data_IF_537849199554
#
_entry.id   IF_537849199554
#
_cell.length_a   1.000
_cell.length_b   1.000
_cell.length_c   1.000
_cell.angle_alpha   90.00
_cell.angle_beta   90.00
_cell.angle_gamma   90.00
#
_symmetry.space_group_name_H-M   'P 1'
#
loop_
_entity.id
_entity.type
_entity.pdbx_description
1 polymer ?
#
# COMPACT_ATOMS: atom_id res chain seq x y z
N UNK A 1 2.60 -8.97 10.90
CA UNK A 1 2.98 -9.41 9.43
C UNK A 1 4.53 -8.24 9.63
N UNK A 2 5.13 -8.23 8.55
CA UNK A 2 6.47 -8.22 8.12
C UNK A 2 6.24 -7.35 6.72
N UNK A 3 6.48 -6.09 7.05
CA UNK A 3 6.88 -5.07 5.53
C UNK A 3 7.53 -5.98 4.89
N UNK A 4 7.47 -5.86 3.10
CA UNK A 4 8.35 -6.48 2.30
C UNK A 4 7.88 -5.89 1.10
N UNK A 5 9.31 -5.04 0.34
CA UNK A 5 9.55 -4.29 -0.54
C UNK A 5 8.31 -4.14 -1.59
N UNK A 6 7.71 -3.30 -1.83
CA UNK A 6 6.50 -3.28 -2.79
C UNK A 6 7.36 -3.54 -4.40
N UNK A 7 6.63 -4.14 -5.26
CA UNK A 7 7.13 -4.29 -6.64
C UNK A 7 6.03 -3.14 -7.31
N UNK A 8 7.57 -2.44 -7.84
CA UNK A 8 6.90 -1.04 -8.68
C UNK A 8 7.47 -0.92 -10.22
N UNK A 9 8.14 -2.05 -10.56
CA UNK A 9 8.61 -2.09 -11.92
C UNK A 9 8.31 -3.39 -12.43
N UNK A 10 6.87 -3.73 -12.64
CA UNK A 10 5.91 -4.16 -13.42
C UNK A 10 6.27 -3.88 -15.00
N UNK A 11 6.06 -4.75 -15.81
CA UNK A 11 7.05 -4.44 -17.29
C UNK A 11 5.43 -5.33 -17.76
N UNK A 12 4.60 -4.86 -19.50
CA UNK A 12 3.71 -5.71 -19.45
C UNK A 12 3.62 -5.46 -21.02
N UNK A 13 3.49 -6.03 -22.24
CA UNK A 13 3.06 -5.92 -23.81
C UNK A 13 2.35 -6.87 -24.08
N UNK A 14 1.40 -6.18 -24.68
CA UNK A 14 0.51 -7.22 -25.20
C UNK A 14 0.52 -6.60 -27.07
N UNK A 15 0.95 -7.74 -27.88
CA UNK A 15 1.34 -7.63 -29.15
C UNK A 15 0.21 -7.62 -29.73
N UNK A 16 0.01 -7.34 -31.10
CA UNK A 16 -0.91 -6.76 -32.07
C UNK A 16 -2.04 -8.43 -32.26
N UNK A 17 -1.54 -9.46 -31.82
CA UNK A 17 -2.18 -11.15 -31.80
C UNK A 17 -2.93 -11.15 -30.24
N UNK A 18 -3.13 -10.12 -29.49
CA UNK A 18 -3.07 -10.31 -28.14
C UNK A 18 -2.01 -11.16 -26.94
N UNK A 19 -1.18 -11.69 -27.48
CA UNK A 19 -0.38 -12.36 -26.57
C UNK A 19 0.07 -11.28 -25.64
N UNK A 20 0.32 -11.54 -24.59
CA UNK A 20 1.03 -11.16 -23.17
C UNK A 20 2.39 -11.54 -23.12
N UNK A 21 3.14 -10.47 -22.96
CA UNK A 21 4.51 -11.06 -22.73
C UNK A 21 5.07 -9.56 -21.70
N UNK A 22 5.41 -10.15 -20.44
CA UNK A 22 6.06 -9.22 -19.29
C UNK A 22 5.64 -10.20 -18.08
N UNK A 23 5.53 -9.62 -16.83
CA UNK A 23 5.48 -9.70 -15.64
C UNK A 23 3.51 -10.02 -15.33
N UNK A 24 3.34 -11.43 -14.43
CA UNK A 24 2.19 -11.50 -14.13
C UNK A 24 1.76 -11.79 -12.65
N UNK A 25 1.01 -10.93 -12.57
CA UNK A 25 0.01 -11.29 -11.05
C UNK A 25 0.08 -12.41 -10.73
N UNK A 26 0.53 -12.76 -9.83
CA UNK A 26 -0.03 -14.02 -8.65
C UNK A 26 -0.31 -13.88 -7.38
N UNK A 27 0.06 -15.15 -7.02
CA UNK A 27 -0.79 -15.35 -5.31
C UNK A 27 0.27 -14.20 -4.60
N UNK A 28 1.32 -14.97 -4.92
CA UNK A 28 2.65 -13.64 -3.55
C UNK A 28 2.54 -12.35 -4.00
N UNK A 29 2.25 -12.14 -5.12
CA UNK A 29 1.90 -10.62 -5.34
C UNK A 29 1.05 -9.82 -4.17
N UNK A 30 -0.45 -10.82 -4.75
CA UNK A 30 -1.30 -10.54 -3.47
C UNK A 30 -1.55 -10.43 -2.01
N UNK A 31 -0.46 -11.26 -2.06
CA UNK A 31 -0.11 -11.73 -0.41
C UNK A 31 0.78 -10.66 0.24
N UNK A 32 1.66 -10.51 -0.81
CA UNK A 32 3.02 -9.11 -0.29
C UNK A 32 1.79 -7.40 -0.16
N UNK A 33 0.74 -7.03 -1.12
CA UNK A 33 0.08 -6.39 -1.14
C UNK A 33 -0.39 -5.89 0.08
N UNK A 34 -1.34 -7.32 0.45
CA UNK A 34 -2.48 -7.06 1.41
C UNK A 34 -2.14 -7.34 2.83
N UNK A 35 -0.27 -7.82 2.76
CA UNK A 35 0.10 -7.65 3.95
C UNK A 35 0.98 -6.35 4.19
N UNK A 36 1.36 -5.56 3.07
CA UNK A 36 2.01 -4.54 3.46
C UNK A 36 0.80 -3.08 3.94
N UNK A 37 -0.64 -3.36 3.01
CA UNK A 37 -1.65 -2.50 3.62
C UNK A 37 -1.90 -2.51 5.04
N UNK A 38 -2.36 -3.74 5.92
CA UNK A 38 -2.13 -4.32 6.98
C UNK A 38 -1.48 -3.27 7.84
N UNK A 39 0.27 -4.00 7.43
CA UNK A 39 1.33 -2.96 8.66
C UNK A 39 1.44 -1.81 8.06
N UNK A 40 0.97 -0.92 7.12
CA UNK A 40 0.96 0.37 7.49
C UNK A 40 -0.19 0.71 7.75
N UNK A 41 -1.07 0.27 8.46
CA UNK A 41 -2.15 0.62 8.77
C UNK A 41 -1.96 0.75 10.68
N UNK A 42 -1.44 -0.44 10.86
CA UNK A 42 -1.14 -0.81 11.83
C UNK A 42 0.35 0.51 12.26
N UNK A 43 0.98 0.79 11.85
CA UNK A 43 1.94 2.35 11.64
C UNK A 43 0.93 3.20 12.05
N UNK A 44 0.15 3.44 11.14
CA UNK A 44 -0.65 4.48 10.84
C UNK A 44 -1.30 4.95 12.19
N UNK A 45 -1.84 4.01 12.94
CA UNK A 45 -2.87 3.79 13.85
C UNK A 45 -2.30 4.55 15.45
N UNK A 46 -0.28 4.19 15.64
CA UNK A 46 0.10 4.68 16.51
C UNK A 46 0.49 6.49 16.04
N UNK A 47 0.36 6.41 15.17
CA UNK A 47 0.36 8.24 14.36
C UNK A 47 -0.46 8.99 14.47
N UNK A 48 -1.77 8.81 13.65
CA UNK A 48 -3.06 9.17 13.22
C UNK A 48 -4.20 8.58 14.55
N UNK A 49 -5.31 8.96 14.30
CA UNK A 49 -6.86 8.53 14.86
C UNK A 49 -6.80 7.19 14.41
N UNK A 50 -7.20 5.93 15.20
CA UNK A 50 -7.70 4.53 14.74
C UNK A 50 -8.69 4.46 13.39
N UNK A 51 -8.51 3.65 13.19
CA UNK A 51 -9.45 3.40 11.70
C UNK A 51 -9.32 1.72 11.27
N UNK A 52 -10.30 1.32 10.55
CA UNK A 52 -10.10 -0.28 10.25
C UNK A 52 -9.90 -0.16 8.81
N UNK A 53 -9.29 -1.35 8.09
CA UNK A 53 -9.31 -1.96 6.66
C UNK A 53 -10.31 -3.16 6.70
N UNK A 54 -10.36 -2.92 5.41
CA UNK A 54 -11.30 -4.10 5.18
C UNK A 54 -10.31 -5.40 5.13
N UNK A 55 -10.90 -6.49 6.24
CA UNK A 55 -10.15 -7.81 5.87
C UNK A 55 -10.27 -8.59 4.17
N UNK A 56 -9.49 -8.99 3.74
CA UNK A 56 -9.20 -9.56 2.89
C UNK A 56 -8.98 -11.17 2.87
N UNK A 57 -9.22 -11.65 4.19
CA UNK A 57 -8.82 -13.40 4.42
C UNK A 57 -7.27 -13.69 4.19
N UNK A 58 -7.81 -15.07 4.45
CA UNK A 58 -6.14 -15.95 4.61
C UNK A 58 -5.09 -15.25 3.08
N UNK A 59 -4.17 -16.25 3.11
CA UNK A 59 -3.24 -15.50 2.16
C UNK A 59 -3.74 -16.43 0.92
N UNK A 60 -3.34 -15.87 -0.14
CA UNK A 60 -3.74 -17.04 -1.28
C UNK A 60 -2.50 -18.28 -1.93
N UNK A 61 -2.76 -19.15 -2.22
CA UNK A 61 -2.34 -20.51 -2.54
C UNK A 61 -2.09 -20.11 -4.22
N UNK A 62 -1.08 -20.75 -4.92
CA UNK A 62 -1.32 -20.86 -6.34
C UNK A 62 -2.14 -21.93 -6.91
N UNK A 63 -2.62 -21.83 -7.83
CA UNK A 63 -4.09 -21.95 -8.18
C UNK A 63 -5.22 -21.46 -7.42
N UNK A 64 -5.14 -20.53 -6.76
CA UNK A 64 -6.58 -19.66 -6.11
C UNK A 64 -7.03 -18.84 -7.23
N UNK A 65 -8.18 -18.46 -7.52
CA UNK A 65 -8.59 -17.33 -8.08
C UNK A 65 -8.61 -15.71 -7.48
N UNK A 66 -8.59 -14.53 -8.49
CA UNK A 66 -8.87 -13.75 -7.99
C UNK A 66 -10.03 -13.21 -8.28
N UNK A 67 -10.87 -12.89 -7.20
CA UNK A 67 -11.71 -12.23 -7.75
C UNK A 67 -12.15 -10.64 -8.02
N UNK A 68 -13.06 -9.77 -8.65
CA UNK A 68 -12.59 -8.63 -8.74
C UNK A 68 -13.55 -7.90 -7.59
N UNK A 69 -14.03 -8.09 -6.70
CA UNK A 69 -14.28 -7.52 -5.81
C UNK A 69 -12.95 -7.34 -4.46
N UNK A 70 -12.39 -8.67 -4.47
CA UNK A 70 -11.18 -8.41 -3.70
C UNK A 70 -9.98 -7.65 -3.99
N UNK A 71 -10.22 -7.34 -5.27
CA UNK A 71 -8.99 -6.32 -6.10
C UNK A 71 -9.02 -4.69 -5.34
N UNK A 72 -10.44 -4.91 -5.95
CA UNK A 72 -11.49 -3.45 -5.40
C UNK A 72 -11.23 -2.95 -4.14
N UNK A 73 -11.21 -4.09 -3.24
CA UNK A 73 -11.02 -3.99 -1.31
C UNK A 73 -9.57 -3.70 -1.49
N UNK A 74 -8.71 -3.67 -1.59
CA UNK A 74 -7.30 -3.63 -2.17
C UNK A 74 -6.97 -2.21 -2.67
N UNK A 75 -7.89 -1.79 -3.40
CA UNK A 75 -7.92 -0.44 -3.51
C UNK A 75 -8.79 0.87 -3.05
N UNK A 76 -9.76 0.27 -2.44
CA UNK A 76 -10.66 0.81 -1.23
C UNK A 76 -9.61 0.75 0.41
N UNK A 77 -8.87 -0.13 0.40
CA UNK A 77 -8.28 -0.09 1.55
C UNK A 77 -7.03 0.71 1.44
N UNK A 78 -6.08 1.37 0.32
CA UNK A 78 -5.10 1.77 0.10
C UNK A 78 -5.91 3.51 0.18
N UNK A 79 -6.54 3.68 -0.80
CA UNK A 79 -7.59 4.98 -0.70
C UNK A 79 -7.68 5.12 1.22
N UNK A 80 -8.65 4.68 1.66
CA UNK A 80 -9.03 4.42 3.30
C UNK A 80 -7.63 4.76 4.05
N UNK A 81 -6.30 3.88 4.02
CA UNK A 81 -5.35 4.53 4.50
C UNK A 81 -4.62 6.16 4.28
N UNK A 82 -4.77 6.45 3.21
CA UNK A 82 -4.49 7.23 2.57
C UNK A 82 -5.21 8.40 3.42
N UNK A 83 -6.81 8.91 3.05
CA UNK A 83 -7.65 9.57 3.54
C UNK A 83 -7.36 9.85 4.89
N UNK A 84 -7.17 8.60 5.62
CA UNK A 84 -7.07 9.03 7.38
C UNK A 84 -5.81 9.11 7.42
N UNK A 85 -4.32 9.33 6.97
CA UNK A 85 -3.30 9.47 7.25
C UNK A 85 -2.57 10.87 6.41
N UNK A 86 -2.05 10.74 5.19
CA UNK A 86 -1.57 11.59 4.39
C UNK A 86 -1.60 12.54 3.74
N UNK A 87 -3.36 11.82 3.03
CA UNK A 87 -4.16 12.54 1.66
C UNK A 87 -3.48 13.26 0.65
N UNK A 88 -2.37 11.79 -0.05
CA UNK A 88 -1.48 12.27 -0.97
C UNK A 88 -2.46 11.92 -2.45
N UNK A 89 -1.47 12.39 -3.31
CA UNK A 89 -2.44 12.24 -4.30
C UNK A 89 -1.93 11.01 -5.75
N UNK A 90 -2.51 9.77 -5.68
CA UNK A 90 -1.91 8.51 -6.39
C UNK A 90 -2.74 8.30 -7.31
N UNK A 91 -3.59 9.21 -8.04
CA UNK A 91 -4.42 8.70 -9.17
C UNK A 91 -5.81 8.37 -8.54
N UNK A 92 -6.41 8.00 -9.65
CA UNK A 92 -7.77 7.20 -9.54
C UNK A 92 -7.79 5.85 -9.84
N UNK A 93 -8.51 5.56 -8.63
CA UNK A 93 -8.73 3.95 -8.64
C UNK A 93 -9.37 3.67 -9.25
N UNK A 94 -8.78 2.71 -9.82
CA UNK A 94 -9.42 1.56 -11.35
C UNK A 94 -10.58 0.88 -10.06
N UNK A 95 -12.01 0.20 -11.06
CA UNK A 95 -12.91 -0.21 -10.16
C UNK A 95 -13.16 -1.62 -11.43
N UNK A 96 -12.58 -2.84 -10.83
CA UNK A 96 -13.19 -3.83 -11.46
C UNK A 96 -14.00 -4.70 -11.51
N UNK A 97 -15.02 -5.34 -12.75
CA UNK A 97 -16.44 -5.95 -12.86
C UNK A 97 -15.83 -7.17 -12.78
N UNK A 98 -16.93 -8.32 -12.64
CA UNK A 98 -16.68 -10.03 -12.47
C UNK A 98 -16.93 -9.78 -14.80
N UNK A 99 -15.59 -10.81 -14.45
CA UNK A 99 -15.53 -11.31 -16.03
C UNK A 99 -14.52 -10.24 -16.58
N UNK A 100 -14.59 -9.05 -16.47
CA UNK A 100 -13.85 -8.03 -16.81
C UNK A 100 -12.60 -8.28 -16.79
N UNK A 101 -11.77 -7.09 -17.52
CA UNK A 101 -10.54 -7.02 -17.99
C UNK A 101 -9.77 -7.33 -15.96
N UNK A 102 -8.54 -7.68 -16.32
CA UNK A 102 -7.88 -7.81 -14.80
C UNK A 102 -6.87 -6.55 -15.05
N UNK A 103 -5.93 -6.33 -13.94
CA UNK A 103 -5.37 -5.27 -13.72
C UNK A 103 -3.81 -5.35 -14.45
N UNK A 104 -3.91 -4.33 -15.20
CA UNK A 104 -2.51 -4.01 -15.95
C UNK A 104 -1.23 -3.79 -14.99
N UNK A 105 -0.29 -3.80 -15.86
CA UNK A 105 1.40 -3.29 -15.16
C UNK A 105 1.27 -1.51 -14.46
N UNK A 106 0.54 -0.90 -15.17
CA UNK A 106 0.62 0.23 -15.09
C UNK A 106 -0.59 0.33 -13.69
N UNK A 107 -1.42 0.26 -13.40
CA UNK A 107 -2.39 -0.01 -12.40
C UNK A 107 -1.78 -0.90 -10.74
N UNK A 108 -0.87 -1.77 -11.72
CA UNK A 108 -0.10 -2.35 -10.22
C UNK A 108 0.89 -1.37 -9.85
N UNK A 109 1.95 -0.38 -10.51
CA UNK A 109 2.91 0.29 -10.24
C UNK A 109 2.56 1.68 -9.52
N UNK A 110 1.17 2.04 -10.14
CA UNK A 110 0.28 2.82 -9.21
C UNK A 110 0.14 2.47 -7.95
N UNK A 111 -0.43 1.62 -7.60
CA UNK A 111 -1.03 0.84 -6.24
C UNK A 111 0.35 0.43 -5.73
N UNK A 112 1.12 -0.18 -6.12
CA UNK A 112 2.09 -0.54 -4.98
C UNK A 112 3.56 0.41 -5.00
N UNK A 113 3.56 1.71 -6.13
CA UNK A 113 4.17 2.96 -6.14
C UNK A 113 3.49 3.79 -4.73
N UNK A 114 2.33 3.87 -4.31
CA UNK A 114 1.54 4.67 -3.56
C UNK A 114 1.52 4.16 -2.18
N UNK A 115 1.82 2.82 -2.34
CA UNK A 115 1.89 1.68 -0.96
C UNK A 115 3.34 2.19 -0.71
N UNK A 116 4.57 2.32 -1.59
CA UNK A 116 5.69 2.67 -1.09
C UNK A 116 6.07 4.20 -1.17
N UNK A 117 5.41 4.81 -1.20
CA UNK A 117 5.51 6.00 -0.98
C UNK A 117 4.72 6.77 0.44
N UNK A 118 3.73 5.87 1.16
CA UNK A 118 3.07 6.14 2.26
C UNK A 118 3.86 5.27 2.93
N UNK A 119 4.37 4.11 2.78
CA UNK A 119 5.81 3.58 3.77
C UNK A 119 6.56 4.39 4.57
N UNK A 120 7.38 5.83 2.87
CA UNK A 120 8.51 5.73 3.27
C UNK A 120 8.23 7.26 4.25
N UNK A 121 7.26 7.97 4.05
CA UNK A 121 6.49 8.65 4.71
C UNK A 121 5.99 8.50 5.87
N UNK A 122 5.16 7.67 6.18
CA UNK A 122 4.93 7.01 7.63
C UNK A 122 5.99 6.93 8.63
N UNK A 123 7.54 6.03 8.10
CA UNK A 123 8.25 5.80 8.60
C UNK A 123 9.27 7.33 8.69
N UNK A 124 9.37 7.79 8.27
CA UNK A 124 10.27 9.42 8.27
C UNK A 124 9.39 10.20 9.32
N UNK A 125 8.12 9.93 9.13
CA UNK A 125 7.25 10.75 10.28
C UNK A 125 7.53 9.94 11.47
N UNK A 126 7.44 8.97 12.18
CA UNK A 126 7.68 8.02 13.28
C UNK A 126 9.23 8.30 13.51
N UNK A 127 10.06 7.78 12.66
CA UNK A 127 11.61 8.36 13.38
C UNK A 127 11.63 9.84 14.04
N UNK A 128 10.78 10.52 12.82
CA UNK A 128 11.20 12.12 13.13
C UNK A 128 10.45 12.67 14.25
N UNK A 129 9.51 11.84 14.61
CA UNK A 129 8.86 12.08 16.19
C UNK A 129 9.66 12.07 17.32
N UNK A 130 10.27 10.64 17.41
CA UNK A 130 11.46 10.07 18.11
C UNK A 130 12.02 10.85 18.53
N UNK A 131 13.06 11.93 17.81
CA UNK A 131 13.99 12.30 18.04
C UNK A 131 13.72 14.05 18.48
N UNK A 132 12.23 14.19 18.91
CA UNK A 132 11.65 15.25 19.29
C UNK A 132 12.46 15.64 21.25
N UNK A 133 13.69 15.23 21.58
CA UNK A 133 14.20 15.43 22.62
C UNK A 133 14.36 17.02 22.82
N UNK A 134 13.11 17.44 23.54
CA UNK A 134 13.56 19.06 24.43
C UNK A 134 14.45 19.12 25.07
N UNK A 135 15.42 19.16 24.81
CA UNK A 135 16.49 19.68 26.35
C UNK A 135 15.76 21.24 26.15
N UNK A 136 15.49 21.50 27.06
CA UNK A 136 15.26 23.22 27.95
C UNK A 136 16.55 23.24 28.61
N UNK A 137 17.47 23.74 27.95
CA UNK A 137 18.56 24.04 28.98
C UNK A 137 17.91 25.23 29.67
N UNK A 138 18.05 24.42 31.14
CA UNK A 138 17.78 25.30 32.35
C UNK A 138 19.23 26.66 31.97
N UNK A 139 18.33 28.10 31.63
CA UNK A 139 19.21 29.20 32.15
C UNK A 139 19.42 29.29 33.68
N UNK A 140 20.18 28.88 33.94
CA UNK A 140 20.61 28.96 35.23
C UNK A 140 20.31 30.97 36.09
N UNK A 141 19.60 30.79 36.93
CA UNK A 141 18.87 31.97 37.33
C UNK A 141 19.84 32.05 38.18
N UNK A 142 20.98 33.13 38.04
CA UNK A 142 22.07 33.46 39.02
C UNK A 142 21.48 34.69 39.58
N UNK A 143 20.54 35.09 40.94
CA UNK A 143 20.61 35.89 42.03
C UNK A 143 21.18 35.52 43.52
#
# INVERSE_FOLDING_TARGET
MAWETPKTDWHGRTNSEGVYTGDRFNASDFNRIKNNLTFLRDMAIKLYKEFSLVSLGDDRVPGDYFYADEINQLEENLENLNTNTLRMSYGSAPVYNDNGTTMDFNELNRLEGATLDLYDRLTNESEGRRMFTWNFGMKGGDL
#
